data_IF_497632417545
#
_entry.id   IF_497632417545
#
_cell.length_a   1.000
_cell.length_b   1.000
_cell.length_c   1.000
_cell.angle_alpha   90.00
_cell.angle_beta   90.00
_cell.angle_gamma   90.00
#
_symmetry.space_group_name_H-M   'P 1'
#
loop_
_entity.id
_entity.type
_entity.pdbx_description
1 polymer ?
#
# COMPACT_ATOMS: atom_id res chain seq x y z
N UNK A 1 11.00 -4.17 15.08
CA UNK A 1 9.52 -3.83 15.29
C UNK A 1 8.88 -4.52 13.98
N UNK A 2 7.67 -5.52 13.71
CA UNK A 2 7.38 -6.39 13.58
C UNK A 2 6.01 -5.41 12.48
N UNK A 3 5.85 -5.34 11.32
CA UNK A 3 5.03 -4.70 10.02
C UNK A 3 3.96 -6.09 10.13
N UNK A 4 2.64 -5.36 10.28
CA UNK A 4 1.42 -6.04 9.61
C UNK A 4 1.57 -7.02 8.50
N UNK A 5 1.91 -7.75 8.33
CA UNK A 5 1.86 -8.94 6.96
C UNK A 5 0.11 -9.11 6.50
N UNK A 6 0.02 -8.63 5.45
CA UNK A 6 -1.80 -8.98 4.71
C UNK A 6 -1.69 -10.37 5.21
N UNK A 7 -2.87 -10.92 5.22
CA UNK A 7 -3.36 -12.23 5.48
C UNK A 7 -3.27 -12.97 3.97
N UNK A 8 -3.07 -13.86 3.76
CA UNK A 8 -3.47 -14.53 2.34
C UNK A 8 -3.67 -15.86 2.63
N UNK A 9 -4.41 -16.42 1.47
CA UNK A 9 -4.39 -17.93 1.64
C UNK A 9 -2.95 -18.63 0.22
N UNK A 10 -2.50 -19.57 0.48
CA UNK A 10 -1.56 -20.55 -0.08
C UNK A 10 -2.83 -21.54 -0.61
N UNK A 11 -2.94 -21.08 -1.64
CA UNK A 11 -3.42 -21.60 -3.15
C UNK A 11 -2.98 -22.89 -3.48
N UNK A 12 -1.30 -22.74 -3.53
CA UNK A 12 -0.85 -23.74 -3.99
C UNK A 12 0.89 -23.38 -4.09
N UNK A 13 1.50 -24.69 -3.36
CA UNK A 13 3.00 -24.29 -3.09
C UNK A 13 3.76 -25.89 -3.90
N UNK A 14 4.90 -25.56 -4.47
CA UNK A 14 5.94 -26.42 -4.77
C UNK A 14 7.43 -26.13 -4.74
N UNK A 15 8.52 -26.62 -5.20
CA UNK A 15 9.96 -26.12 -4.93
C UNK A 15 10.46 -24.74 -5.53
N UNK A 16 9.49 -24.27 -6.34
CA UNK A 16 9.46 -23.14 -7.73
C UNK A 16 9.19 -21.99 -7.05
N UNK A 17 7.44 -21.83 -6.64
CA UNK A 17 7.15 -20.88 -6.68
C UNK A 17 5.85 -21.25 -5.44
N UNK A 18 4.90 -20.49 -4.77
CA UNK A 18 3.75 -20.29 -3.89
C UNK A 18 2.84 -19.06 -4.89
N UNK A 19 1.79 -19.88 -4.72
CA UNK A 19 0.52 -19.08 -5.02
C UNK A 19 -0.50 -18.14 -3.82
N UNK A 20 -0.36 -17.31 -3.82
CA UNK A 20 -1.03 -16.86 -2.53
C UNK A 20 -2.28 -15.95 -3.33
N UNK A 21 -3.16 -16.16 -2.56
CA UNK A 21 -4.65 -15.31 -2.43
C UNK A 21 -4.93 -14.13 -1.60
N UNK A 22 -4.46 -12.67 -1.63
CA UNK A 22 -4.60 -11.98 -0.68
C UNK A 22 -6.60 -11.61 -0.58
N UNK A 23 -6.92 -11.21 0.52
CA UNK A 23 -8.26 -10.41 0.54
C UNK A 23 -8.20 -9.18 0.01
N UNK A 24 -9.14 -8.75 -0.19
CA UNK A 24 -9.46 -7.20 -0.49
C UNK A 24 -8.97 -5.97 0.75
N UNK A 25 -8.45 -5.06 0.23
CA UNK A 25 -7.79 -3.83 1.10
C UNK A 25 -7.64 -3.00 0.77
N UNK A 26 -7.60 -2.02 0.99
CA UNK A 26 -7.34 -0.54 0.73
C UNK A 26 -5.97 -0.41 0.49
N UNK A 27 -5.38 0.20 -0.60
CA UNK A 27 -4.33 0.79 -0.97
C UNK A 27 -4.23 2.08 -1.18
N UNK A 28 -2.79 2.89 -0.82
CA UNK A 28 -2.50 4.16 -1.10
C UNK A 28 -1.69 3.96 -2.68
N UNK A 29 -1.98 4.52 -3.42
CA UNK A 29 -0.79 4.79 -4.80
C UNK A 29 -0.40 5.78 -5.43
N UNK A 30 1.30 6.14 -5.56
CA UNK A 30 1.31 7.22 -6.89
C UNK A 30 1.98 6.63 -7.63
N UNK A 31 1.88 7.19 -8.52
CA UNK A 31 2.58 7.15 -10.11
C UNK A 31 4.13 7.38 -10.08
N UNK A 32 4.66 5.81 -10.58
CA UNK A 32 6.27 5.50 -10.47
C UNK A 32 7.21 6.58 -11.57
N UNK A 33 7.35 7.55 -10.64
CA UNK A 33 8.70 8.26 -11.79
C UNK A 33 9.73 8.23 -11.46
N UNK A 34 10.17 7.84 -10.29
CA UNK A 34 11.26 7.61 -9.56
C UNK A 34 11.14 6.66 -8.23
N UNK A 35 11.39 4.85 -7.78
CA UNK A 35 11.70 4.56 -7.13
C UNK A 35 11.40 4.99 -5.88
N UNK A 36 12.39 6.20 -5.58
CA UNK A 36 12.71 6.65 -3.79
C UNK A 36 11.74 7.53 -3.72
N UNK A 37 11.25 8.26 -4.83
CA UNK A 37 10.66 9.81 -4.56
C UNK A 37 8.97 8.78 -4.32
N UNK A 38 8.46 8.00 -5.30
CA UNK A 38 7.34 7.34 -4.66
C UNK A 38 7.51 6.86 -3.66
N UNK A 39 8.08 6.27 -2.97
CA UNK A 39 8.09 5.52 -2.11
C UNK A 39 7.97 6.42 -1.01
N UNK A 40 9.12 7.75 -0.68
CA UNK A 40 8.48 8.84 0.46
C UNK A 40 7.50 9.12 0.12
N UNK A 41 6.67 9.20 -0.81
CA UNK A 41 5.85 9.98 -0.98
C UNK A 41 4.35 9.21 0.04
N UNK A 42 4.51 7.31 -0.30
CA UNK A 42 3.58 6.95 0.17
C UNK A 42 3.83 6.79 2.06
N UNK A 43 5.31 6.89 2.10
CA UNK A 43 6.30 6.72 3.70
C UNK A 43 5.36 7.82 4.43
N UNK A 44 5.47 9.12 3.86
CA UNK A 44 5.18 10.36 4.16
C UNK A 44 3.83 10.01 4.50
N UNK A 45 2.50 9.93 3.74
CA UNK A 45 1.06 9.79 4.39
C UNK A 45 0.97 8.94 5.04
N UNK A 46 1.74 7.66 5.89
CA UNK A 46 1.54 7.19 6.38
C UNK A 46 2.49 7.33 7.90
N UNK A 47 3.34 8.07 7.66
CA UNK A 47 3.96 9.00 8.72
C UNK A 47 3.34 10.25 9.20
N UNK A 48 1.84 10.56 9.21
CA UNK A 48 1.05 11.47 8.97
C UNK A 48 1.29 12.86 7.99
N UNK A 49 1.34 12.85 6.94
CA UNK A 49 1.10 13.57 5.95
C UNK A 49 -0.26 13.14 5.41
N UNK A 50 -1.11 12.91 6.47
CA UNK A 50 -2.81 13.24 5.98
C UNK A 50 -3.64 13.96 6.67
N UNK A 51 -4.69 14.29 6.23
CA UNK A 51 -5.56 14.97 7.01
C UNK A 51 -5.87 15.31 8.29
N UNK A 52 -5.90 14.19 8.95
CA UNK A 52 -5.78 13.80 10.64
C UNK A 52 -4.60 13.96 11.55
N UNK A 53 -3.55 14.15 10.58
CA UNK A 53 -2.03 13.91 11.28
C UNK A 53 -1.73 12.89 11.88
N UNK A 54 -2.35 11.72 11.21
CA UNK A 54 -2.47 10.23 11.90
C UNK A 54 -1.64 9.23 11.21
N UNK A 55 -0.64 8.81 12.37
CA UNK A 55 0.25 8.05 11.83
C UNK A 55 -0.30 6.42 11.76
N UNK A 56 -0.08 5.80 10.40
CA UNK A 56 -0.71 4.36 9.75
C UNK A 56 0.37 3.55 9.99
N UNK A 57 0.15 2.14 10.41
CA UNK A 57 1.35 1.39 10.93
C UNK A 57 1.61 0.91 9.33
N UNK A 58 3.15 0.69 8.83
CA UNK A 58 3.36 0.36 7.91
C UNK A 58 3.01 -1.39 7.44
N UNK A 59 2.54 -1.89 6.66
CA UNK A 59 2.11 -3.47 6.37
C UNK A 59 3.14 -4.08 5.29
N UNK A 60 3.48 -4.95 5.02
CA UNK A 60 4.12 -5.89 3.98
C UNK A 60 2.99 -6.57 3.27
N UNK A 61 3.06 -6.65 1.93
CA UNK A 61 4.27 -6.31 1.04
C UNK A 61 4.08 -5.00 0.84
N UNK A 62 5.70 -4.13 0.09
CA UNK A 62 4.85 -2.98 -1.03
C UNK A 62 4.83 -3.70 -2.19
N UNK A 63 3.88 -3.63 -3.49
CA UNK A 63 3.71 -3.91 -4.40
C UNK A 63 4.40 -2.64 -5.49
N UNK A 64 4.20 -2.96 -6.68
CA UNK A 64 4.20 -2.24 -7.74
C UNK A 64 3.72 -2.84 -9.19
N UNK A 65 2.75 -2.03 -9.78
CA UNK A 65 1.62 -2.86 -10.59
C UNK A 65 1.76 -1.61 -11.74
N UNK A 66 1.55 -2.20 -12.96
CA UNK A 66 1.95 -1.46 -14.19
C UNK A 66 -0.23 -1.06 -14.50
N UNK A 67 -0.10 0.22 -14.60
CA UNK A 67 -1.48 0.95 -15.25
C UNK A 67 -1.24 1.88 -16.13
N UNK A 68 -1.78 1.49 -17.04
CA UNK A 68 -2.22 2.27 -18.33
C UNK A 68 -0.94 3.10 -19.10
N UNK A 69 0.52 1.50 -19.19
CA UNK A 69 1.45 1.96 -19.34
C UNK A 69 2.63 2.24 -18.43
N UNK A 70 2.41 3.18 -17.56
CA UNK A 70 2.87 3.74 -16.10
C UNK A 70 2.79 2.76 -14.99
N UNK A 71 3.91 2.86 -14.33
CA UNK A 71 4.48 1.92 -13.16
C UNK A 71 3.21 2.80 -11.97
N UNK A 72 3.08 1.62 -11.17
CA UNK A 72 2.44 2.47 -10.50
C UNK A 72 2.87 1.92 -8.55
N UNK A 73 3.01 2.35 -7.61
CA UNK A 73 4.00 1.89 -6.67
C UNK A 73 2.41 1.77 -5.28
N UNK A 74 2.13 0.81 -4.57
CA UNK A 74 0.81 0.52 -3.50
C UNK A 74 1.37 0.15 -2.35
N UNK A 75 1.19 0.96 -1.40
CA UNK A 75 0.75 0.69 -0.13
C UNK A 75 -0.49 -0.05 0.13
N UNK A 76 -0.49 -1.61 1.10
CA UNK A 76 -1.66 -1.84 1.65
C UNK A 76 -1.89 -1.45 2.90
N UNK A 77 -2.98 -0.68 3.12
CA UNK A 77 -3.25 0.09 4.41
C UNK A 77 -3.51 -1.20 5.70
N UNK A 78 -3.72 -0.85 6.80
CA UNK A 78 -3.91 -1.88 8.11
C UNK A 78 -5.36 -2.21 8.00
N UNK A 79 -5.52 -3.55 8.25
CA UNK A 79 -6.94 -4.40 8.09
C UNK A 79 -8.07 -3.08 8.99
N UNK A 80 -7.66 -2.30 9.72
CA UNK A 80 -8.55 -1.33 10.66
C UNK A 80 -8.94 -0.49 9.81
N UNK A 81 -8.54 -0.51 8.44
CA UNK A 81 -9.31 1.11 7.67
C UNK A 81 -10.02 0.89 6.60
N UNK A 82 -11.04 1.34 6.32
CA UNK A 82 -11.89 1.14 5.00
C UNK A 82 -12.07 3.01 4.63
N UNK A 83 -12.98 2.52 3.49
CA UNK A 83 -13.11 4.32 3.02
C UNK A 83 -14.02 5.15 3.88
N UNK A 84 -14.67 4.69 4.86
CA UNK A 84 -15.02 5.85 6.15
C UNK A 84 -14.50 6.31 6.98
N UNK A 85 -13.10 5.58 6.98
CA UNK A 85 -12.50 5.92 8.31
C UNK A 85 -10.34 6.51 7.76
N UNK A 86 -10.37 6.20 6.14
CA UNK A 86 -9.47 6.18 5.88
C UNK A 86 -8.68 7.97 5.63
N UNK A 87 -7.62 8.42 6.24
CA UNK A 87 -7.66 9.86 6.18
C UNK A 87 -6.84 10.44 4.83
N UNK A 88 -7.94 11.55 4.31
CA UNK A 88 -7.65 11.61 2.51
C UNK A 88 -5.67 12.04 2.63
N UNK A 89 -5.20 12.16 1.64
CA UNK A 89 -3.82 12.07 1.83
C UNK A 89 -3.55 13.80 1.64
N UNK A 90 -2.45 14.82 2.09
CA UNK A 90 -2.01 15.87 2.12
C UNK A 90 -1.45 16.19 0.84
N UNK A 91 -0.98 15.10 0.06
CA UNK A 91 -0.18 15.02 -1.30
C UNK A 91 -1.56 14.75 -2.27
N UNK A 92 -1.49 15.69 -3.39
CA UNK A 92 -2.63 15.24 -4.45
C UNK A 92 -2.12 14.04 -5.59
N UNK A 93 -0.51 13.97 -5.53
CA UNK A 93 0.02 12.63 -6.19
C UNK A 93 -0.58 11.03 -5.48
N UNK A 94 -1.25 11.00 -4.15
CA UNK A 94 -1.30 10.05 -3.25
C UNK A 94 -2.85 9.80 -3.51
N UNK A 95 -3.68 8.84 -4.11
CA UNK A 95 -5.01 8.32 -3.96
C UNK A 95 -5.12 7.31 -3.33
N UNK A 96 -6.01 7.22 -2.77
CA UNK A 96 -6.78 6.08 -1.82
C UNK A 96 -7.54 5.13 -3.50
N UNK A 97 -7.45 3.78 -2.98
CA UNK A 97 -8.20 2.83 -4.08
C UNK A 97 -8.43 1.23 -3.15
#
# INVERSE_FOLDING_TARGET
MATEQLKYETLDVNEIYEIRKYSDRLVIETETSNQNSSFRKLFNYISGSNEKNQEIKMTAPVTQIEKNGNMTMQFYLPSEFDESNVPNPSNSEVKIL
#
